data_IF_037046549806
#
_entry.id   IF_037046549806
#
_cell.length_a   1.000
_cell.length_b   1.000
_cell.length_c   1.000
_cell.angle_alpha   90.00
_cell.angle_beta   90.00
_cell.angle_gamma   90.00
#
_symmetry.space_group_name_H-M   'P 1'
#
loop_
_entity.id
_entity.type
_entity.pdbx_description
1 polymer ?
#
# COMPACT_ATOMS: atom_id res chain seq x y z
N UNK A 1 18.99 15.35 0.73
CA UNK A 1 19.03 13.65 0.98
C UNK A 1 18.52 13.48 -0.23
N UNK A 2 18.89 12.27 -0.28
CA UNK A 2 18.33 11.46 -1.28
C UNK A 2 17.11 10.27 -0.57
N UNK A 3 16.04 10.33 -1.55
CA UNK A 3 15.40 9.44 -0.98
C UNK A 3 15.66 7.97 -1.02
N UNK A 4 15.37 7.31 0.22
CA UNK A 4 16.13 5.83 0.56
C UNK A 4 14.67 5.02 0.79
N UNK A 5 15.10 3.73 -0.05
CA UNK A 5 13.98 2.65 0.36
C UNK A 5 14.64 1.33 1.19
N UNK A 6 14.24 0.14 1.43
CA UNK A 6 14.56 -0.66 2.18
C UNK A 6 14.37 -2.17 1.13
N UNK A 7 15.20 -2.33 0.57
CA UNK A 7 14.99 -4.07 -0.45
C UNK A 7 14.65 -4.87 0.55
N UNK A 8 13.69 -5.78 0.78
CA UNK A 8 13.40 -7.06 2.03
C UNK A 8 13.35 -8.44 1.19
N UNK A 9 14.41 -8.97 1.22
CA UNK A 9 14.11 -10.35 0.44
C UNK A 9 14.21 -11.65 1.80
N UNK A 10 12.95 -12.41 1.69
CA UNK A 10 12.69 -13.48 2.50
C UNK A 10 14.07 -15.03 2.44
N UNK A 11 14.20 -14.88 3.53
CA UNK A 11 15.07 -16.34 3.10
C UNK A 11 14.09 -17.90 3.93
N UNK A 12 14.64 -18.63 3.13
CA UNK A 12 14.50 -20.02 4.25
C UNK A 12 14.33 -21.27 2.83
N UNK A 13 13.14 -22.23 3.02
CA UNK A 13 12.81 -23.26 1.71
C UNK A 13 11.59 -23.26 1.21
N UNK A 14 10.74 -21.92 1.16
CA UNK A 14 9.42 -21.35 0.41
C UNK A 14 9.70 -19.82 0.92
N UNK A 15 10.29 -19.16 0.15
CA UNK A 15 10.81 -17.81 0.77
C UNK A 15 9.57 -17.05 -0.43
N UNK A 16 8.67 -17.70 -0.63
CA UNK A 16 7.18 -16.61 -0.86
C UNK A 16 6.90 -15.49 -0.26
N UNK A 17 7.13 -14.32 -0.73
CA UNK A 17 6.94 -12.91 0.09
C UNK A 17 5.56 -12.63 -0.86
N UNK A 18 5.01 -12.98 -1.03
CA UNK A 18 3.23 -12.71 -2.40
C UNK A 18 2.23 -13.61 -2.06
N UNK A 19 1.29 -12.92 -2.83
CA UNK A 19 0.34 -13.94 -2.42
C UNK A 19 0.08 -14.99 -3.42
N UNK A 20 -0.62 -16.00 -2.81
CA UNK A 20 -0.83 -17.06 -3.81
C UNK A 20 -2.04 -17.53 -4.55
N UNK A 21 -2.71 -17.24 -5.49
CA UNK A 21 -3.85 -17.31 -6.34
C UNK A 21 -4.42 -17.94 -7.24
N UNK A 22 -5.39 -19.29 -6.60
CA UNK A 22 -5.86 -20.17 -6.91
C UNK A 22 -7.35 -20.17 -7.53
N UNK A 23 -7.89 -21.25 -7.43
CA UNK A 23 -9.79 -21.40 -8.18
C UNK A 23 -9.52 -22.55 -6.93
N UNK A 24 -10.39 -22.50 -5.51
CA UNK A 24 -11.21 -23.66 -4.91
C UNK A 24 -11.59 -24.58 -5.62
N UNK A 25 -12.11 -25.52 -4.81
CA UNK A 25 -13.01 -26.98 -5.40
C UNK A 25 -14.09 -26.80 -6.05
N UNK A 26 -14.73 -25.19 -6.16
CA UNK A 26 -15.73 -24.56 -6.13
C UNK A 26 -15.50 -23.55 -7.25
N UNK A 27 -14.46 -23.50 -7.89
CA UNK A 27 -13.96 -23.11 -8.66
C UNK A 27 -13.62 -21.00 -8.67
N UNK A 28 -14.17 -20.49 -7.33
CA UNK A 28 -13.97 -19.92 -6.91
C UNK A 28 -12.76 -18.77 -6.54
N UNK A 29 -12.54 -17.73 -7.20
CA UNK A 29 -10.75 -16.94 -6.80
C UNK A 29 -10.50 -16.97 -5.65
N UNK A 30 -9.49 -17.97 -5.40
CA UNK A 30 -8.74 -17.46 -3.85
C UNK A 30 -7.59 -16.45 -3.91
N UNK A 31 -7.23 -15.72 -3.25
CA UNK A 31 -5.83 -15.06 -2.84
C UNK A 31 -5.41 -14.81 -1.60
N UNK A 32 -4.57 -16.08 -1.33
CA UNK A 32 -4.06 -16.77 -0.16
C UNK A 32 -2.58 -15.45 0.29
N UNK A 33 -2.80 -14.72 0.97
CA UNK A 33 -1.31 -13.85 1.87
C UNK A 33 -0.88 -14.82 3.20
N UNK A 34 -1.71 -16.24 3.30
CA UNK A 34 -0.47 -16.19 4.74
C UNK A 34 0.65 -16.65 4.59
N UNK A 35 1.54 -16.51 3.44
CA UNK A 35 3.29 -17.02 3.19
C UNK A 35 3.13 -15.43 3.29
N UNK A 36 2.80 -14.42 3.24
CA UNK A 36 3.34 -12.75 3.32
C UNK A 36 4.23 -12.65 4.79
N UNK A 37 4.51 -13.71 4.98
CA UNK A 37 5.04 -13.32 6.90
C UNK A 37 7.06 -13.52 6.25
N UNK A 38 7.83 -12.24 7.10
CA UNK A 38 9.35 -12.11 6.71
C UNK A 38 9.87 -12.44 8.31
N UNK A 39 10.09 -13.75 8.53
CA UNK A 39 10.37 -14.19 9.69
C UNK A 39 12.27 -14.32 9.39
N UNK A 40 12.48 -14.50 8.54
CA UNK A 40 13.62 -14.30 8.20
C UNK A 40 14.62 -13.89 7.29
N UNK A 41 15.49 -13.67 6.58
CA UNK A 41 16.15 -13.15 5.48
C UNK A 41 16.97 -11.70 5.68
N UNK A 42 16.58 -11.35 4.77
CA UNK A 42 17.29 -9.77 4.25
C UNK A 42 16.73 -8.22 4.05
N UNK A 43 17.59 -7.38 4.55
CA UNK A 43 17.26 -6.17 4.21
C UNK A 43 18.80 -5.33 3.63
N UNK A 44 18.06 -4.30 2.13
CA UNK A 44 19.42 -4.02 2.08
C UNK A 44 19.00 -2.28 1.05
N UNK A 45 20.14 -1.47 1.90
CA UNK A 45 19.19 0.29 0.93
C UNK A 45 19.65 0.05 -0.19
N UNK A 46 18.53 1.25 -0.74
CA UNK A 46 18.68 1.66 -2.14
C UNK A 46 18.30 2.87 -2.27
N UNK A 47 18.77 3.28 -3.24
CA UNK A 47 18.06 4.67 -3.47
C UNK A 47 17.35 4.93 -4.43
N UNK A 48 16.00 5.43 -4.35
CA UNK A 48 14.73 5.69 -5.27
C UNK A 48 14.67 7.25 -5.83
N UNK A 49 15.82 7.97 -6.20
CA UNK A 49 15.42 9.28 -6.22
C UNK A 49 14.58 10.10 -7.46
N UNK A 50 14.01 9.08 -8.09
CA UNK A 50 13.04 9.53 -8.82
C UNK A 50 12.01 8.49 -9.28
N UNK A 51 11.04 8.97 -9.74
CA UNK A 51 10.07 7.94 -9.93
C UNK A 51 10.41 6.72 -11.09
N UNK A 52 11.47 7.32 -12.07
CA UNK A 52 11.58 5.96 -13.10
C UNK A 52 12.75 5.39 -11.81
N UNK A 53 13.58 5.77 -11.26
CA UNK A 53 14.20 4.80 -10.24
C UNK A 53 13.56 3.91 -9.43
N UNK A 54 12.59 4.19 -8.73
CA UNK A 54 11.45 3.60 -7.81
C UNK A 54 10.89 2.53 -8.49
N UNK A 55 10.20 3.27 -9.81
CA UNK A 55 9.43 2.13 -10.80
C UNK A 55 10.27 1.15 -11.22
N UNK A 56 11.59 1.03 -11.31
CA UNK A 56 12.30 -0.09 -11.55
C UNK A 56 12.80 -1.30 -10.30
N UNK A 57 13.05 -0.38 -8.81
CA UNK A 57 12.35 -1.48 -7.75
C UNK A 57 11.35 -1.55 -8.05
N UNK A 58 10.20 -1.49 -7.95
CA UNK A 58 9.23 -2.33 -7.88
C UNK A 58 8.81 -2.65 -8.89
N UNK A 59 9.33 -2.86 -10.33
CA UNK A 59 9.58 -3.79 -11.75
C UNK A 59 10.20 -5.28 -10.97
N UNK A 60 11.63 -4.96 -10.82
CA UNK A 60 12.36 -5.71 -10.53
C UNK A 60 11.99 -6.75 -9.61
N UNK A 61 10.91 -6.61 -8.50
CA UNK A 61 10.90 -7.38 -6.67
C UNK A 61 10.03 -8.81 -7.36
N UNK A 62 11.03 -9.37 -7.13
CA UNK A 62 11.12 -11.02 -7.06
C UNK A 62 9.84 -11.64 -6.14
N UNK A 63 9.48 -12.41 -6.40
CA UNK A 63 7.99 -13.11 -5.56
C UNK A 63 8.42 -13.63 -3.92
N UNK A 64 10.10 -13.78 -4.20
CA UNK A 64 10.69 -13.85 -2.01
C UNK A 64 10.75 -12.34 -1.81
N UNK A 65 10.90 -11.32 -2.43
CA UNK A 65 10.97 -9.68 -1.67
C UNK A 65 9.80 -9.06 -2.03
N UNK A 66 10.54 -7.67 -0.92
CA UNK A 66 9.22 -6.43 -0.61
C UNK A 66 9.89 -5.60 -0.79
N UNK A 67 9.53 -4.33 -0.76
CA UNK A 67 9.71 -2.87 -0.48
C UNK A 67 9.50 -2.63 0.37
N UNK A 68 10.30 -1.94 1.47
CA UNK A 68 9.82 -1.02 2.41
C UNK A 68 10.04 0.69 2.01
N UNK A 69 9.30 1.51 2.55
CA UNK A 69 9.45 2.62 2.38
C UNK A 69 10.26 3.64 3.42
N UNK A 70 10.32 3.33 4.20
CA UNK A 70 11.28 3.82 5.07
C UNK A 70 12.80 2.75 5.52
N UNK A 71 13.86 4.47 5.73
CA UNK A 71 15.19 3.75 5.19
C UNK A 71 15.60 2.97 6.85
N UNK A 72 16.46 2.07 6.55
CA UNK A 72 17.59 1.54 7.61
C UNK A 72 18.18 2.86 8.52
N UNK A 73 17.76 2.40 9.58
CA UNK A 73 18.16 3.47 10.62
C UNK A 73 19.70 3.81 10.49
N UNK A 74 20.35 4.86 10.91
CA UNK A 74 22.01 5.23 11.30
C UNK A 74 22.64 3.99 11.94
N UNK A 75 23.88 3.96 11.31
CA UNK A 75 24.65 3.13 12.07
C UNK A 75 24.48 1.70 11.67
N UNK A 76 23.43 1.18 11.22
CA UNK A 76 22.87 -0.12 10.36
C UNK A 76 23.86 -0.27 9.20
N UNK A 77 24.43 -1.47 8.82
CA UNK A 77 24.99 -1.81 7.44
C UNK A 77 24.22 -1.74 6.44
N UNK A 78 24.84 -1.20 5.16
CA UNK A 78 24.00 -1.61 3.81
C UNK A 78 23.37 -2.72 3.59
N UNK A 79 23.48 -3.73 3.80
CA UNK A 79 22.85 -5.11 3.91
C UNK A 79 23.15 -6.00 5.52
N UNK A 80 22.18 -5.93 5.86
CA UNK A 80 21.84 -6.95 7.18
C UNK A 80 20.98 -8.12 7.54
N UNK A 81 20.99 -8.44 7.94
CA UNK A 81 20.17 -10.03 8.03
C UNK A 81 19.24 -9.25 8.78
N UNK A 82 17.27 -9.60 8.50
CA UNK A 82 16.56 -9.76 8.93
C UNK A 82 16.27 -11.06 9.97
N UNK A 83 15.74 -10.90 11.05
CA UNK A 83 14.95 -12.43 12.31
C UNK A 83 13.99 -11.42 12.98
N UNK A 84 13.30 -12.15 13.79
CA UNK A 84 12.07 -11.57 13.98
C UNK A 84 12.28 -11.48 16.09
N UNK A 85 11.36 -10.39 16.25
CA UNK A 85 12.43 -9.55 17.34
C UNK A 85 12.53 -10.85 18.90
N UNK A 86 11.62 -11.45 19.17
CA UNK A 86 12.00 -12.36 20.31
C UNK A 86 13.46 -13.26 19.98
N UNK A 87 14.15 -12.98 18.55
CA UNK A 87 14.85 -14.14 18.35
C UNK A 87 16.40 -12.95 18.28
N UNK A 88 16.31 -11.92 18.35
CA UNK A 88 17.68 -10.87 18.41
C UNK A 88 18.79 -11.21 19.10
N UNK A 89 18.49 -11.92 20.30
CA UNK A 89 19.27 -12.28 21.32
C UNK A 89 19.92 -13.52 21.22
N UNK A 90 19.87 -14.17 20.42
CA UNK A 90 20.23 -15.60 19.29
C UNK A 90 20.93 -15.14 17.88
N UNK A 91 20.97 -14.22 17.40
CA UNK A 91 21.14 -13.68 16.00
C UNK A 91 22.30 -12.83 15.85
N UNK A 92 23.31 -12.08 16.47
CA UNK A 92 23.85 -11.18 17.13
C UNK A 92 24.41 -10.32 15.66
N UNK A 93 23.70 -9.10 15.49
CA UNK A 93 24.25 -8.22 13.98
C UNK A 93 22.73 -8.55 13.37
N UNK A 94 21.60 -9.41 13.46
CA UNK A 94 20.58 -9.39 12.60
C UNK A 94 19.93 -8.16 13.24
N UNK A 95 18.58 -7.64 12.91
CA UNK A 95 18.03 -6.56 13.33
C UNK A 95 16.29 -7.12 12.87
N UNK A 96 15.24 -6.58 13.46
CA UNK A 96 13.85 -7.26 13.66
C UNK A 96 13.09 -5.98 12.05
N UNK A 97 12.28 -6.47 11.39
CA UNK A 97 11.90 -5.53 10.89
C UNK A 97 10.17 -4.65 11.80
N UNK A 98 11.08 -3.72 12.25
CA UNK A 98 10.10 -2.65 13.09
C UNK A 98 10.77 -1.44 13.42
N UNK A 99 10.27 -0.66 13.52
CA UNK A 99 10.69 1.15 13.81
C UNK A 99 12.12 1.40 14.61
N UNK A 100 12.21 0.39 15.27
CA UNK A 100 13.10 0.25 15.77
C UNK A 100 14.32 0.57 15.17
N UNK A 101 14.27 -0.12 14.16
CA UNK A 101 15.68 -0.19 12.83
C UNK A 101 15.24 0.25 11.68
N UNK A 102 13.99 0.20 10.85
CA UNK A 102 13.82 0.58 9.95
C UNK A 102 12.78 1.85 10.13
N UNK A 103 12.32 3.16 9.31
CA UNK A 103 12.03 3.72 9.86
C UNK A 103 11.86 4.88 8.37
N UNK A 104 11.31 5.84 8.17
CA UNK A 104 11.17 7.23 8.15
C UNK A 104 11.84 8.29 8.26
N UNK A 105 12.57 8.86 8.02
CA UNK A 105 13.20 10.09 8.85
C UNK A 105 12.88 11.49 8.31
N UNK A 106 12.75 11.59 9.40
CA UNK A 106 12.41 13.22 9.66
C UNK A 106 13.55 14.43 9.23
N UNK A 107 12.80 15.02 8.15
CA UNK A 107 13.55 16.33 7.91
C UNK A 107 13.69 15.89 6.00
N UNK A 108 13.59 14.62 5.88
CA UNK A 108 14.47 13.89 4.79
C UNK A 108 13.19 13.62 3.84
N UNK A 109 13.77 13.69 2.53
CA UNK A 109 12.44 13.29 1.46
C UNK A 109 12.52 12.12 1.44
N UNK A 110 11.54 11.02 1.21
CA UNK A 110 10.97 9.51 1.26
C UNK A 110 9.37 9.50 0.29
N UNK A 111 9.44 8.18 -0.11
CA UNK A 111 8.07 7.73 -0.86
C UNK A 111 7.21 7.31 0.37
N UNK A 112 5.61 7.70 -0.25
CA UNK A 112 4.89 7.66 0.84
C UNK A 112 4.04 6.70 0.04
N UNK A 113 3.74 5.85 0.14
CA UNK A 113 2.21 4.57 -0.41
C UNK A 113 0.16 5.21 0.02
N UNK A 114 -0.11 5.74 -1.38
CA UNK A 114 -1.58 5.81 -1.40
C UNK A 114 -1.62 3.85 -1.12
N UNK A 115 -2.68 3.15 -0.54
CA UNK A 115 -2.93 1.91 -1.24
C UNK A 115 -4.50 2.10 -1.01
N UNK A 116 -4.90 1.56 -2.39
CA UNK A 116 -6.27 1.81 -3.23
C UNK A 116 -6.58 0.08 -3.11
N UNK A 117 -7.61 0.02 -2.19
CA UNK A 117 -8.31 -1.33 -2.27
C UNK A 117 -10.21 -1.20 -2.06
N UNK A 118 -10.58 -1.53 -3.19
CA UNK A 118 -12.26 -2.28 -3.20
C UNK A 118 -12.79 -2.73 -2.31
N UNK A 119 -12.44 -3.41 -1.41
CA UNK A 119 -13.11 -4.66 -0.67
C UNK A 119 -14.16 -3.92 0.23
N UNK A 120 -15.26 -4.61 0.11
CA UNK A 120 -16.47 -3.84 0.75
C UNK A 120 -16.65 -2.71 0.04
N UNK A 121 -16.12 -2.21 -0.98
CA UNK A 121 -16.81 -0.60 -1.47
C UNK A 121 -18.33 -0.63 -1.99
N UNK A 122 -19.03 0.80 -1.11
CA UNK A 122 -20.72 0.71 -1.53
C UNK A 122 -20.16 1.21 -2.94
N UNK A 123 -21.68 0.61 -3.35
CA UNK A 123 -21.49 1.41 -5.58
C UNK A 123 -22.07 2.62 -4.94
N UNK A 124 -22.30 3.19 -4.27
CA UNK A 124 -22.09 4.75 -4.31
C UNK A 124 -20.63 4.97 -4.02
N UNK A 125 -20.15 4.86 -3.90
CA UNK A 125 -18.60 5.42 -3.44
C UNK A 125 -17.77 4.43 -4.86
N UNK A 126 -18.31 3.86 -5.06
CA UNK A 126 -17.94 2.83 -6.65
C UNK A 126 -17.97 4.04 -8.08
N UNK A 127 -19.26 4.08 -7.63
CA UNK A 127 -20.02 5.03 -9.07
C UNK A 127 -19.67 6.49 -8.80
N UNK A 128 -19.19 7.30 -7.63
CA UNK A 128 -18.86 8.68 -7.47
C UNK A 128 -16.93 7.96 -7.90
N UNK A 129 -16.36 7.65 -7.67
CA UNK A 129 -14.68 7.35 -8.24
C UNK A 129 -15.18 7.22 -9.26
N UNK A 130 -15.98 6.29 -10.40
CA UNK A 130 -15.78 6.24 -11.89
C UNK A 130 -16.61 7.60 -12.33
N UNK A 131 -17.34 8.43 -11.63
CA UNK A 131 -17.75 9.86 -12.28
C UNK A 131 -16.70 10.59 -12.24
N UNK A 132 -15.60 10.13 -11.62
CA UNK A 132 -14.25 11.37 -11.42
C UNK A 132 -13.51 11.23 -12.28
N UNK A 133 -13.31 9.56 -12.83
CA UNK A 133 -12.90 9.30 -14.03
C UNK A 133 -11.67 8.36 -13.26
N UNK A 134 -12.36 7.35 -12.32
CA UNK A 134 -10.88 6.57 -11.87
C UNK A 134 -10.86 7.13 -9.87
N UNK A 135 -10.05 6.23 -9.50
CA UNK A 135 -9.26 6.58 -8.00
C UNK A 135 -8.58 7.59 -7.92
N UNK A 136 -7.77 7.78 -9.20
CA UNK A 136 -6.92 8.71 -8.87
C UNK A 136 -7.28 10.87 -9.28
N UNK A 137 -8.11 10.72 -10.31
CA UNK A 137 -8.52 12.13 -10.35
C UNK A 137 -10.00 11.92 -9.11
N UNK A 138 -10.36 11.04 -8.72
CA UNK A 138 -11.16 11.24 -7.55
C UNK A 138 -10.27 11.93 -6.29
N UNK A 139 -9.57 11.21 -5.82
CA UNK A 139 -7.81 11.65 -4.75
C UNK A 139 -7.76 13.12 -4.59
N UNK A 140 -7.48 13.26 -6.54
CA UNK A 140 -7.44 14.90 -6.77
C UNK A 140 -8.34 16.10 -6.58
N UNK A 141 -9.39 15.61 -6.09
CA UNK A 141 -10.49 16.60 -5.82
C UNK A 141 -11.02 16.36 -4.38
N UNK A 142 -9.83 15.51 -3.62
CA UNK A 142 -9.97 15.78 -2.01
C UNK A 142 -8.37 16.31 -1.81
N UNK A 143 -7.63 16.18 -2.75
CA UNK A 143 -6.38 17.00 -2.09
C UNK A 143 -5.66 17.56 -3.73
N UNK A 144 -5.83 18.68 -4.25
CA UNK A 144 -5.61 18.72 -5.89
C UNK A 144 -4.04 19.06 -5.98
N UNK A 145 -3.57 19.21 -4.49
CA UNK A 145 -1.97 19.90 -4.49
C UNK A 145 -1.03 18.50 -5.04
N UNK A 146 -1.85 17.57 -4.79
CA UNK A 146 -1.25 16.07 -5.17
C UNK A 146 -1.11 15.65 -6.90
N UNK A 147 -1.74 16.37 -7.63
CA UNK A 147 -1.28 16.37 -9.05
C UNK A 147 0.03 16.82 -9.79
N UNK A 148 1.07 17.37 -8.71
CA UNK A 148 1.93 17.82 -9.35
C UNK A 148 2.93 16.71 -8.43
N UNK A 149 2.41 15.83 -7.83
CA UNK A 149 3.64 15.31 -7.40
C UNK A 149 4.04 14.31 -7.98
N UNK A 150 5.79 13.70 -7.60
CA UNK A 150 6.30 12.79 -8.39
C UNK A 150 5.96 11.67 -8.03
N UNK A 151 5.11 10.50 -9.24
CA UNK A 151 4.62 9.63 -8.34
C UNK A 151 4.76 8.01 -9.01
N UNK A 152 4.77 6.75 -8.62
CA UNK A 152 4.21 5.38 -9.23
C UNK A 152 3.81 4.78 -8.77
N UNK A 153 2.54 4.88 -10.29
CA UNK A 153 1.76 4.06 -10.05
C UNK A 153 1.30 2.61 -10.77
N UNK A 154 0.93 1.72 -10.03
CA UNK A 154 0.76 0.54 -10.39
C UNK A 154 -0.37 -0.60 -10.12
N UNK A 155 -0.99 -1.21 -11.00
CA UNK A 155 -1.91 -2.09 -10.68
C UNK A 155 -1.70 -2.83 -9.16
N UNK A 156 -2.40 -3.27 -8.38
CA UNK A 156 -2.34 -4.79 -7.22
C UNK A 156 -1.50 -5.77 -7.76
N UNK A 157 -1.68 -6.62 -6.87
CA UNK A 157 -0.63 -7.86 -7.11
C UNK A 157 -2.15 -8.96 -7.54
N UNK A 158 -2.98 -9.12 -8.19
CA UNK A 158 -4.32 -9.52 -8.29
C UNK A 158 -5.13 -8.49 -9.05
N UNK A 159 -4.17 -7.80 -10.23
CA UNK A 159 -4.80 -7.47 -11.49
C UNK A 159 -4.18 -8.12 -12.60
N UNK A 160 -5.11 -8.16 -13.91
CA UNK A 160 -4.99 -8.97 -14.83
C UNK A 160 -4.89 -10.47 -14.71
N UNK A 161 -5.37 -11.00 -13.93
CA UNK A 161 -5.82 -12.00 -13.86
C UNK A 161 -7.20 -12.94 -14.82
N UNK A 162 -6.67 -14.14 -15.48
CA UNK A 162 -7.38 -14.88 -16.49
C UNK A 162 -7.54 -16.10 -16.46
N UNK A 163 -8.64 -16.76 -16.89
CA UNK A 163 -8.52 -18.42 -17.38
C UNK A 163 -7.34 -18.46 -18.59
N UNK A 164 -6.38 -19.37 -18.38
CA UNK A 164 -6.15 -20.02 -19.83
C UNK A 164 -6.86 -20.83 -20.42
N UNK A 165 -7.72 -21.84 -20.09
CA UNK A 165 -8.30 -22.59 -20.62
C UNK A 165 -9.60 -21.78 -20.97
N UNK A 166 -10.25 -20.66 -20.74
CA UNK A 166 -11.27 -20.50 -21.32
C UNK A 166 -10.89 -19.33 -21.86
N UNK A 167 -9.83 -18.75 -21.75
CA UNK A 167 -9.63 -17.16 -22.08
C UNK A 167 -10.41 -16.02 -21.07
N UNK A 168 -10.94 -16.24 -20.27
CA UNK A 168 -11.92 -16.12 -19.77
C UNK A 168 -11.33 -14.90 -18.65
N UNK A 169 -11.55 -13.38 -18.39
CA UNK A 169 -11.29 -12.50 -17.65
C UNK A 169 -11.58 -12.39 -16.03
N UNK A 170 -11.08 -12.60 -15.01
CA UNK A 170 -11.35 -12.99 -13.84
C UNK A 170 -11.25 -11.10 -13.07
N UNK A 171 -12.23 -10.73 -12.54
CA UNK A 171 -11.87 -9.76 -11.74
C UNK A 171 -11.21 -9.46 -10.33
N UNK A 172 -10.16 -9.33 -10.84
CA UNK A 172 -8.87 -9.18 -9.95
C UNK A 172 -9.55 -8.10 -8.85
N UNK A 173 -8.24 -7.50 -8.02
CA UNK A 173 -8.85 -7.04 -6.79
C UNK A 173 -9.42 -5.48 -7.24
N UNK A 174 -9.45 -5.01 -8.86
CA UNK A 174 -9.62 -3.16 -8.76
C UNK A 174 -8.48 -2.59 -8.02
N UNK A 175 -7.69 -3.03 -7.04
CA UNK A 175 -6.74 -1.30 -6.32
C UNK A 175 -5.35 -1.49 -7.05
N UNK A 176 -4.76 -0.40 -6.46
CA UNK A 176 -3.85 0.30 -6.94
C UNK A 176 -3.30 0.64 -6.11
N UNK A 177 -1.41 1.19 -6.35
CA UNK A 177 -0.51 1.67 -5.18
C UNK A 177 -0.20 2.55 -6.20
N UNK A 178 -0.36 3.88 -5.34
CA UNK A 178 0.14 5.08 -5.71
C UNK A 178 1.63 5.40 -4.73
N UNK A 179 3.04 5.43 -5.57
CA UNK A 179 3.69 6.02 -4.10
C UNK A 179 3.94 7.27 -5.17
N UNK A 180 3.83 8.22 -3.42
CA UNK A 180 4.22 9.81 -3.64
C UNK A 180 5.71 10.25 -3.22
N UNK A 181 6.29 10.79 -3.99
CA UNK A 181 7.42 11.41 -2.91
C UNK A 181 7.12 12.86 -2.01
N UNK A 182 7.50 12.66 -1.44
CA UNK A 182 7.01 13.72 0.19
C UNK A 182 8.48 13.96 -0.15
N UNK A 183 8.28 15.57 0.79
CA UNK A 183 9.48 16.48 1.42
C UNK A 183 10.01 15.92 2.30
N UNK A 184 9.55 15.37 3.26
CA UNK A 184 9.36 14.83 4.76
C UNK A 184 9.02 13.61 5.14
N UNK A 185 9.36 12.98 5.60
CA UNK A 185 9.11 11.29 6.01
C UNK A 185 8.71 11.54 6.91
N UNK A 186 9.22 12.32 8.07
CA UNK A 186 8.58 12.31 9.56
C UNK A 186 7.17 12.82 9.64
N UNK A 187 6.43 13.29 8.25
CA UNK A 187 5.36 13.70 8.13
C UNK A 187 3.78 12.82 7.87
N UNK A 188 4.67 11.73 7.20
CA UNK A 188 3.58 10.55 6.08
C UNK A 188 2.92 9.94 6.89
N UNK A 189 2.83 9.82 8.84
CA UNK A 189 1.90 8.85 9.36
C UNK A 189 0.70 9.83 9.37
N UNK A 190 1.12 11.40 9.32
CA UNK A 190 -0.13 12.32 9.72
C UNK A 190 -0.80 12.79 8.31
N UNK A 191 0.32 12.40 7.16
CA UNK A 191 -0.26 12.64 5.97
C UNK A 191 -1.36 11.84 5.59
N UNK A 192 -0.98 10.51 5.68
CA UNK A 192 -2.18 9.62 5.49
C UNK A 192 -3.30 9.43 6.42
N UNK A 193 -3.31 9.47 7.42
CA UNK A 193 -4.25 9.71 8.70
C UNK A 193 -5.51 11.12 8.03
N UNK A 194 -4.57 12.07 7.96
CA UNK A 194 -5.28 13.18 7.37
C UNK A 194 -5.99 12.78 6.03
N UNK A 195 -5.75 12.43 5.13
CA UNK A 195 -6.06 12.30 3.75
C UNK A 195 -6.94 11.31 3.49
N UNK A 196 -6.86 10.31 4.63
CA UNK A 196 -8.07 9.15 4.94
C UNK A 196 -9.28 9.85 5.51
N UNK A 197 -9.22 10.64 6.56
CA UNK A 197 -10.00 11.32 7.12
C UNK A 197 -10.86 12.62 6.03
N UNK A 198 -9.87 13.06 5.43
CA UNK A 198 -10.21 14.21 4.30
C UNK A 198 -11.68 13.05 3.33
N UNK A 199 -10.79 12.02 2.50
CA UNK A 199 -12.15 11.60 1.69
C UNK A 199 -13.20 10.91 2.46
N UNK A 200 -13.58 10.81 3.82
CA UNK A 200 -14.60 10.59 4.60
C UNK A 200 -15.52 11.84 4.36
N UNK A 201 -14.90 13.46 4.25
CA UNK A 201 -15.51 14.40 4.09
C UNK A 201 -15.85 14.77 3.21
N UNK A 202 -15.20 14.37 1.77
CA UNK A 202 -15.56 14.09 0.29
C UNK A 202 -16.40 12.72 -0.48
N UNK A 203 -17.30 12.00 1.04
CA UNK A 203 -17.96 11.33 0.62
C UNK A 203 -17.28 9.61 0.02
N UNK A 204 -16.16 9.66 0.26
CA UNK A 204 -15.11 8.52 -0.28
C UNK A 204 -14.21 7.50 0.82
N UNK A 205 -15.23 7.99 1.71
CA UNK A 205 -15.41 6.97 2.96
C UNK A 205 -15.99 6.29 3.14
N UNK A 206 -15.91 4.56 3.49
CA UNK A 206 -17.00 3.62 4.16
C UNK A 206 -16.55 2.77 5.27
N UNK A 207 -17.48 1.96 5.86
CA UNK A 207 -17.11 1.33 7.02
C UNK A 207 -17.24 -0.28 6.09
N UNK A 208 -16.42 -1.41 6.58
CA UNK A 208 -16.44 -2.39 5.85
C UNK A 208 -16.71 -3.39 7.79
N UNK A 209 -17.31 -4.31 7.75
CA UNK A 209 -17.56 -5.28 8.56
C UNK A 209 -16.37 -6.06 8.37
N UNK A 210 -16.07 -6.83 9.42
CA UNK A 210 -14.45 -7.30 9.60
C UNK A 210 -15.03 -8.47 9.91
N UNK A 211 -14.77 -9.48 10.17
CA UNK A 211 -14.38 -10.93 10.44
C UNK A 211 -14.89 -10.85 11.64
N UNK A 212 -14.58 -10.45 12.68
CA UNK A 212 -15.40 -10.73 13.85
C UNK A 212 -16.14 -9.55 14.67
N UNK A 213 -16.86 -9.10 13.46
CA UNK A 213 -17.75 -7.74 13.61
C UNK A 213 -17.79 -6.26 13.55
N UNK A 214 -16.45 -5.83 13.85
CA UNK A 214 -16.05 -4.77 14.33
C UNK A 214 -16.03 -4.00 12.74
N UNK A 215 -16.03 -2.71 12.80
CA UNK A 215 -16.23 -1.63 12.32
C UNK A 215 -15.22 -1.60 11.74
N UNK A 216 -14.51 -1.73 10.06
CA UNK A 216 -13.11 -1.01 9.51
C UNK A 216 -13.73 0.02 9.24
N UNK A 217 -12.91 1.32 9.07
CA UNK A 217 -13.31 2.32 8.73
C UNK A 217 -12.50 2.06 7.22
N UNK A 218 -12.85 2.42 5.78
CA UNK A 218 -11.98 2.61 4.62
C UNK A 218 -12.37 3.80 3.91
N UNK A 219 -11.41 3.84 3.17
CA UNK A 219 -11.56 5.03 2.25
C UNK A 219 -10.54 5.10 0.94
N UNK A 220 -10.25 5.56 0.14
CA UNK A 220 -8.98 5.84 -0.57
C UNK A 220 -7.60 5.61 -0.55
N UNK A 221 -7.76 5.36 1.11
CA UNK A 221 -6.02 5.51 1.49
C UNK A 221 -6.40 4.52 2.83
N UNK A 222 -5.40 3.76 3.06
CA UNK A 222 -5.34 2.94 3.52
C UNK A 222 -3.98 3.66 5.00
N UNK A 223 -4.19 3.68 5.83
CA UNK A 223 -3.90 4.76 7.04
C UNK A 223 -2.89 3.56 7.41
N UNK A 224 -2.82 2.06 7.12
CA UNK A 224 -2.06 0.80 7.80
C UNK A 224 -0.55 0.95 7.26
N UNK A 225 -0.57 1.63 6.21
CA UNK A 225 0.74 1.73 5.49
C UNK A 225 1.72 2.78 5.34
N UNK A 226 1.42 3.78 6.66
CA UNK A 226 1.68 5.19 6.91
C UNK A 226 3.46 4.69 7.75
N UNK A 227 3.42 3.22 8.48
CA UNK A 227 4.70 3.29 8.94
C UNK A 227 5.71 2.85 7.92
N UNK A 228 7.13 3.29 8.44
CA UNK A 228 8.17 2.55 7.53
C UNK A 228 8.94 2.13 7.33
N UNK A 229 8.78 0.86 8.54
CA UNK A 229 8.85 -0.42 8.31
C UNK A 229 7.76 -1.38 7.50
N UNK A 230 6.75 -1.10 6.91
CA UNK A 230 5.52 -1.86 6.54
C UNK A 230 6.39 -2.28 4.91
N UNK A 231 5.52 -3.47 4.73
CA UNK A 231 5.73 -4.24 3.56
C UNK A 231 4.88 -3.64 2.29
N UNK A 232 5.48 -3.36 1.30
CA UNK A 232 4.84 -2.95 0.15
C UNK A 232 5.30 -4.23 -0.80
N UNK A 233 3.94 -5.16 -0.95
CA UNK A 233 3.95 -6.28 -1.86
C UNK A 233 4.14 -5.99 -3.09
N UNK A 234 4.79 -5.66 -4.09
CA UNK A 234 5.12 -5.59 -5.42
C UNK A 234 5.34 -6.79 -6.43
N UNK A 235 5.53 -7.83 -5.77
CA UNK A 235 5.67 -8.95 -6.75
C UNK A 235 5.17 -9.81 -7.34
N UNK A 236 5.41 -10.39 -8.39
CA UNK A 236 4.42 -11.40 -8.78
C UNK A 236 3.69 -12.44 -7.89
N UNK A 237 2.53 -12.32 -8.21
CA UNK A 237 1.95 -13.48 -7.44
C UNK A 237 2.40 -14.76 -7.59
N UNK A 238 2.27 -15.90 -6.50
CA UNK A 238 2.33 -17.40 -7.36
C UNK A 238 1.28 -18.20 -7.65
N UNK A 239 0.99 -17.95 -8.97
CA UNK A 239 -0.23 -18.24 -9.82
C UNK A 239 -0.24 -19.96 -10.19
N UNK A 240 -1.68 -20.33 -9.58
CA UNK A 240 -2.06 -21.76 -10.08
C UNK A 240 -2.68 -22.05 -10.95
N UNK A 241 -2.39 -22.94 -11.85
CA UNK A 241 -3.38 -22.92 -12.89
C UNK A 241 -4.77 -24.12 -12.67
N UNK A 242 -5.09 -23.26 -13.52
CA UNK A 242 -5.95 -22.69 -15.34
C UNK A 242 -5.54 -21.35 -15.16
N UNK A 243 -5.07 -20.60 -13.90
CA UNK A 243 -5.34 -18.89 -13.82
C UNK A 243 -3.61 -18.87 -14.84
N UNK A 244 -3.78 -17.81 -15.09
CA UNK A 244 -2.51 -16.88 -15.66
C UNK A 244 -2.72 -15.06 -15.24
N UNK A 245 -1.93 -14.56 -15.35
CA UNK A 245 -1.53 -13.06 -15.35
C UNK A 245 -1.14 -12.76 -16.29
N UNK A 246 -1.34 -11.27 -17.01
CA UNK A 246 -0.90 -10.02 -18.02
C UNK A 246 -0.12 -9.67 -17.46
N UNK A 247 1.24 -9.69 -16.99
CA UNK A 247 2.12 -8.97 -16.84
C UNK A 247 2.02 -7.62 -17.24
N UNK A 248 1.39 -6.92 -18.32
CA UNK A 248 1.68 -6.05 -19.04
C UNK A 248 0.13 -4.82 -17.65
N UNK A 249 -0.54 -5.91 -17.55
CA UNK A 249 -1.48 -5.23 -16.70
C UNK A 249 -0.61 -3.92 -15.26
N UNK A 250 0.20 -4.86 -14.59
CA UNK A 250 1.11 -4.76 -13.81
C UNK A 250 2.65 -3.98 -14.53
N UNK A 251 2.57 -2.82 -15.40
CA UNK A 251 3.90 -2.61 -15.65
C UNK A 251 3.60 -1.08 -14.75
N UNK A 252 4.85 -0.88 -14.04
CA UNK A 252 4.62 0.88 -12.59
C UNK A 252 4.85 1.75 -13.81
N UNK A 253 3.79 3.25 -13.95
CA UNK A 253 3.79 4.43 -14.52
C UNK A 253 4.26 4.95 -13.60
N UNK A 254 5.76 5.58 -14.02
CA UNK A 254 6.42 7.05 -13.22
C UNK A 254 5.94 8.29 -13.81
N UNK A 255 5.70 8.90 -13.05
CA UNK A 255 5.11 10.60 -13.40
C UNK A 255 6.08 11.35 -12.55
N UNK A 256 7.06 12.17 -13.45
CA UNK A 256 7.90 13.08 -12.51
C UNK A 256 7.40 14.30 -12.41
N UNK A 257 7.52 14.97 -11.08
CA UNK A 257 6.82 16.47 -10.83
C UNK A 257 8.29 16.57 -9.46
N UNK A 258 6.90 17.18 -8.78
CA UNK A 258 7.86 17.54 -7.74
C UNK A 258 7.60 16.68 -6.49
N UNK A 259 8.59 16.73 -5.38
CA UNK A 259 8.31 16.52 -3.81
C UNK A 259 7.42 17.32 -3.09
N UNK A 260 6.27 16.60 -2.60
CA UNK A 260 5.13 17.38 -1.95
C UNK A 260 5.57 17.66 -0.68
N UNK A 261 5.50 19.16 -0.32
CA UNK A 261 4.86 19.25 0.90
C UNK A 261 3.56 18.48 1.21
N UNK A 262 3.65 17.60 2.11
CA UNK A 262 2.51 17.21 2.70
C UNK A 262 1.50 17.69 3.54
N UNK A 263 2.39 19.04 4.58
CA UNK A 263 1.36 19.96 5.27
C UNK A 263 0.62 20.86 4.44
N UNK A 264 1.39 21.47 3.57
CA UNK A 264 0.41 22.28 2.26
C UNK A 264 -0.66 21.66 1.55
N UNK A 265 -0.13 20.21 1.01
CA UNK A 265 -1.10 19.42 0.03
C UNK A 265 -2.17 18.99 0.89
N UNK A 266 -2.08 18.39 1.86
CA UNK A 266 -2.99 17.87 2.94
C UNK A 266 -2.96 18.45 4.38
N UNK A 267 -4.17 19.67 4.48
CA UNK A 267 -3.31 20.31 5.70
C UNK A 267 -3.84 19.59 6.91
N UNK A 268 -3.63 19.76 8.29
CA UNK A 268 -4.27 18.75 9.35
C UNK A 268 -5.81 19.25 9.58
N UNK A 269 -6.47 19.00 9.90
CA UNK A 269 -8.06 19.14 10.03
C UNK A 269 -8.38 19.86 11.24
N UNK A 270 -9.47 20.59 10.94
CA UNK A 270 -9.75 21.67 11.87
C UNK A 270 -11.07 20.80 13.33
N UNK A 271 -10.93 21.42 14.30
CA UNK A 271 -11.60 20.94 15.26
C UNK A 271 -13.13 20.59 14.30
N UNK A 272 -13.85 21.65 13.54
CA UNK A 272 -14.79 21.42 12.94
C UNK A 272 -15.14 20.00 11.59
N UNK A 273 -13.91 20.47 11.32
CA UNK A 273 -13.94 19.22 10.22
C UNK A 273 -13.40 17.91 11.10
N UNK A 274 -12.95 17.79 11.80
CA UNK A 274 -12.76 15.92 12.66
C UNK A 274 -14.21 16.35 12.93
N UNK A 275 -15.07 16.83 13.68
CA UNK A 275 -16.45 16.92 14.44
C UNK A 275 -17.38 16.21 12.75
N UNK A 276 -17.47 16.97 11.66
CA UNK A 276 -17.68 16.34 10.05
C UNK A 276 -17.39 14.87 10.43
N UNK A 277 -15.84 14.51 10.09
CA UNK A 277 -15.47 13.17 9.89
C UNK A 277 -16.70 11.80 10.90
N UNK A 278 -16.64 12.76 11.66
CA UNK A 278 -16.85 11.69 12.97
C UNK A 278 -18.56 11.47 13.05
N UNK A 279 -19.68 12.53 12.04
CA UNK A 279 -20.96 12.83 11.79
C UNK A 279 -20.72 11.66 10.62
N UNK A 280 -20.03 12.43 9.75
CA UNK A 280 -20.28 10.93 8.41
C UNK A 280 -19.48 9.38 8.63
N UNK A 281 -18.80 9.35 9.80
CA UNK A 281 -19.11 7.57 10.06
C UNK A 281 -19.83 7.23 10.64
N UNK A 282 -20.30 8.06 11.90
CA UNK A 282 -22.08 7.42 12.24
C UNK A 282 -22.95 7.49 11.71
N UNK A 283 -23.01 8.36 10.74
CA UNK A 283 -24.03 8.08 9.50
C UNK A 283 -24.05 6.78 8.90
N UNK A 284 -22.57 6.57 8.36
CA UNK A 284 -22.25 5.22 7.89
C UNK A 284 -22.82 4.06 8.35
N UNK A 285 -22.28 4.03 9.66
CA UNK A 285 -22.32 3.05 10.93
C UNK A 285 -23.87 2.83 11.29
N UNK A 286 -24.19 3.89 11.19
CA UNK A 286 -26.21 4.08 10.70
C UNK A 286 -26.90 3.23 9.97
N UNK A 287 -26.23 3.06 8.26
CA UNK A 287 -26.69 2.94 7.46
C UNK A 287 -26.66 1.30 7.50
N UNK A 288 -25.35 0.71 7.80
CA UNK A 288 -25.12 -0.71 7.96
C UNK A 288 -25.81 -1.05 9.20
N UNK A 289 -25.68 -0.70 10.05
CA UNK A 289 -27.19 -1.59 11.30
C UNK A 289 -28.72 -1.04 10.80
N UNK A 290 -29.47 -0.63 9.91
CA UNK A 290 -30.50 -0.77 9.28
C UNK A 290 -30.74 -1.79 7.81
N UNK A 291 -29.45 -2.30 7.45
CA UNK A 291 -29.06 -3.19 6.58
C UNK A 291 -28.75 -4.35 6.68
N UNK A 292 -28.54 -4.55 7.86
CA UNK A 292 -28.64 -5.74 8.37
C UNK A 292 -29.58 -6.29 9.11
#
# INVERSE_FOLDING_TARGET
MSPEITLIRKGGPKPLLSKRIFLDKQGVLQSDGSQCLMAQGTATRATAETAKALAKHVAACGSDQAIVLGSLKAGLPDHVMVTVSHRLKDNPGAIARSREFIDYQAGAPAWALIDFDTKGMPVAVAAGIEAAGGMWPALLRVAPGLQRATRVSRASTSAGLYRKDTGEQLPGSGGQHHYLLVKDGGDIERFLRDLHDRCWLHGLGWHLIGGAGQLLDRSLVDRMVAYGERLCFEAAPLIVPPLEQDPAKRIPVPFEGEAIDTELVVPRLTEYERHRVNDAKAASAEALGKAA
#
